data_IF_998840816599
#
_entry.id   IF_998840816599
#
_cell.length_a   1.000
_cell.length_b   1.000
_cell.length_c   1.000
_cell.angle_alpha   90.00
_cell.angle_beta   90.00
_cell.angle_gamma   90.00
#
_symmetry.space_group_name_H-M   'P 1'
#
loop_
_entity.id
_entity.type
_entity.pdbx_description
1 polymer ?
#
# COMPACT_ATOMS: atom_id res chain seq x y z
N UNK A 1 -4.48 4.03 -25.20
CA UNK A 1 -3.21 4.59 -25.62
C UNK A 1 -3.60 5.85 -27.21
N UNK A 2 -2.75 6.91 -26.62
CA UNK A 2 -3.06 8.24 -27.04
C UNK A 2 -1.99 7.57 -29.02
N UNK A 3 -3.10 7.25 -29.69
CA UNK A 3 -2.46 7.22 -31.20
C UNK A 3 -2.00 8.42 -31.55
N UNK A 4 -0.63 9.35 -31.28
CA UNK A 4 -0.41 10.44 -32.17
C UNK A 4 0.47 9.76 -33.57
N UNK A 5 0.67 10.52 -34.46
CA UNK A 5 0.91 10.18 -35.57
C UNK A 5 2.27 10.12 -35.80
N UNK A 6 3.27 9.52 -35.50
CA UNK A 6 4.44 9.29 -34.36
C UNK A 6 5.65 10.16 -34.76
N UNK A 7 5.31 10.94 -35.99
CA UNK A 7 6.84 11.97 -36.24
C UNK A 7 6.45 13.08 -36.66
N UNK A 8 5.53 13.82 -37.20
CA UNK A 8 5.48 15.40 -37.11
C UNK A 8 4.71 15.60 -36.23
N UNK A 9 4.05 15.21 -35.46
CA UNK A 9 3.10 15.91 -34.68
C UNK A 9 4.28 16.03 -32.90
N UNK A 10 4.73 14.96 -32.75
CA UNK A 10 5.92 15.08 -31.65
C UNK A 10 6.81 16.20 -32.14
N UNK A 11 7.04 16.36 -33.19
CA UNK A 11 8.26 17.45 -33.66
C UNK A 11 7.68 19.26 -33.26
N UNK A 12 6.56 19.48 -33.98
CA UNK A 12 5.71 20.37 -33.60
C UNK A 12 5.44 20.69 -32.01
N UNK A 13 5.19 19.76 -31.81
CA UNK A 13 4.91 19.72 -30.11
C UNK A 13 6.30 19.94 -29.13
N UNK A 14 7.36 19.69 -29.80
CA UNK A 14 8.96 20.06 -29.17
C UNK A 14 8.94 21.01 -29.15
N UNK A 15 8.90 21.90 -30.77
CA UNK A 15 8.64 23.11 -30.89
C UNK A 15 8.07 23.84 -29.83
N UNK A 16 7.09 23.24 -29.05
CA UNK A 16 5.92 24.53 -28.65
C UNK A 16 6.08 24.29 -27.04
N UNK A 17 6.89 24.96 -27.05
CA UNK A 17 7.30 24.18 -25.24
C UNK A 17 6.02 24.49 -24.07
N UNK A 18 5.34 25.08 -24.20
CA UNK A 18 4.08 25.44 -23.75
C UNK A 18 2.96 23.87 -23.93
N UNK A 19 3.10 23.24 -25.13
CA UNK A 19 2.55 22.45 -25.00
C UNK A 19 3.17 21.28 -24.63
N UNK A 20 4.36 21.27 -24.65
CA UNK A 20 4.97 19.78 -23.97
C UNK A 20 5.02 19.86 -22.73
N UNK A 21 5.68 21.21 -22.19
CA UNK A 21 5.55 21.61 -20.12
C UNK A 21 3.72 20.47 -19.91
N UNK A 22 2.65 20.85 -20.51
CA UNK A 22 1.41 20.32 -20.26
C UNK A 22 1.77 18.80 -20.33
N UNK A 23 1.64 18.81 -21.36
CA UNK A 23 2.00 17.03 -21.97
C UNK A 23 3.04 16.52 -20.43
N UNK A 24 4.47 16.97 -20.33
CA UNK A 24 4.74 16.50 -19.28
C UNK A 24 4.29 16.57 -18.31
N UNK A 25 3.18 17.82 -17.58
CA UNK A 25 2.75 17.42 -16.51
C UNK A 25 1.48 16.50 -16.04
N UNK A 26 1.13 16.58 -17.43
CA UNK A 26 -0.31 14.84 -17.47
C UNK A 26 0.56 14.21 -17.65
N UNK A 27 1.95 13.70 -17.74
CA UNK A 27 2.21 12.32 -17.51
C UNK A 27 3.12 11.93 -15.84
N UNK A 28 2.95 13.05 -15.49
CA UNK A 28 3.47 13.21 -14.22
C UNK A 28 2.49 12.93 -13.23
N UNK A 29 1.16 13.41 -13.53
CA UNK A 29 -0.24 13.19 -13.17
C UNK A 29 -0.61 11.72 -12.88
N UNK A 30 -0.54 11.12 -14.60
CA UNK A 30 -1.18 9.84 -14.66
C UNK A 30 -0.08 8.60 -14.31
N UNK A 31 1.32 8.76 -13.47
CA UNK A 31 2.75 8.12 -12.82
C UNK A 31 2.08 7.85 -11.65
N UNK A 32 1.23 9.27 -10.87
CA UNK A 32 1.12 9.95 -9.74
C UNK A 32 -0.02 8.70 -9.70
N UNK A 33 -1.25 8.94 -9.94
CA UNK A 33 -2.18 8.01 -10.12
C UNK A 33 -2.21 6.59 -10.43
N UNK A 34 -1.02 6.27 -11.36
CA UNK A 34 -0.59 4.60 -11.41
C UNK A 34 -0.50 4.37 -10.05
N UNK A 35 0.77 4.90 -9.57
CA UNK A 35 1.18 4.51 -8.27
C UNK A 35 0.21 4.50 -7.42
N UNK A 36 -0.81 5.35 -7.01
CA UNK A 36 -1.97 5.07 -6.01
C UNK A 36 -2.70 4.14 -5.90
N UNK A 37 -2.75 3.44 -7.16
CA UNK A 37 -3.99 2.58 -7.86
C UNK A 37 -2.79 1.36 -7.12
N UNK A 38 -1.75 1.50 -7.53
CA UNK A 38 -0.78 0.07 -6.97
C UNK A 38 -0.75 0.31 -5.38
N UNK A 39 -0.84 1.21 -4.24
CA UNK A 39 -0.78 1.01 -3.54
C UNK A 39 -2.35 1.07 -2.62
N UNK A 40 -3.04 1.27 -3.34
CA UNK A 40 -4.76 0.91 -3.21
C UNK A 40 -4.73 -0.84 -3.04
N UNK A 41 -4.18 -1.26 -4.00
CA UNK A 41 -4.32 -2.79 -4.12
C UNK A 41 -3.53 -3.16 -3.34
N UNK A 42 -2.09 -2.83 -2.90
CA UNK A 42 -1.08 -3.73 -1.52
C UNK A 42 -1.81 -3.35 -0.24
N UNK A 43 -2.19 -2.39 -0.43
CA UNK A 43 -2.97 -2.08 1.00
C UNK A 43 -4.21 -2.89 0.81
N UNK A 44 -5.82 -3.35 -0.09
CA UNK A 44 -6.15 -4.55 -0.34
C UNK A 44 -6.13 -6.09 0.24
N UNK A 45 -4.64 -6.43 -0.56
CA UNK A 45 -4.68 -7.46 -0.08
C UNK A 45 -3.72 -7.99 0.58
N UNK A 46 -2.99 -6.79 1.79
CA UNK A 46 -2.61 -6.98 3.13
C UNK A 46 -3.82 -7.11 3.93
N UNK A 47 -4.53 -6.81 3.65
CA UNK A 47 -5.61 -6.15 4.89
C UNK A 47 -6.41 -7.80 4.82
N UNK A 48 -6.89 -8.27 3.53
CA UNK A 48 -7.06 -9.53 3.11
C UNK A 48 -6.26 -10.48 4.02
N UNK A 49 -4.92 -10.30 3.87
CA UNK A 49 -3.92 -11.25 4.24
C UNK A 49 -4.41 -11.49 5.80
N UNK A 50 -4.59 -10.36 6.72
CA UNK A 50 -4.23 -9.98 7.72
C UNK A 50 -5.58 -10.63 8.68
N UNK A 51 -6.67 -10.16 7.81
CA UNK A 51 -7.98 -11.13 8.39
C UNK A 51 -7.76 -12.10 8.25
N UNK A 52 -7.47 -13.22 7.14
CA UNK A 52 -7.12 -14.67 7.18
C UNK A 52 -6.64 -14.96 8.06
N UNK A 53 -5.48 -14.48 8.82
CA UNK A 53 -4.50 -14.94 9.96
C UNK A 53 -5.43 -15.38 11.29
N UNK A 54 -5.26 -16.60 11.31
CA UNK A 54 -6.19 -17.32 12.48
C UNK A 54 -5.94 -16.92 13.50
N UNK A 55 -6.29 -15.97 14.66
CA UNK A 55 -6.57 -15.57 15.88
C UNK A 55 -7.32 -15.95 17.01
N UNK A 56 -7.09 -16.12 17.95
CA UNK A 56 -7.64 -16.75 19.26
C UNK A 56 -9.18 -15.76 20.08
N UNK A 57 -8.28 -14.65 19.55
CA UNK A 57 -9.55 -13.85 20.06
C UNK A 57 -10.39 -13.01 19.00
N UNK A 58 -11.21 -12.20 19.20
CA UNK A 58 -11.76 -11.38 17.97
C UNK A 58 -11.36 -10.30 18.00
N UNK A 59 -11.41 -9.77 16.21
CA UNK A 59 -10.91 -8.09 16.16
C UNK A 59 -11.49 -7.39 16.80
N UNK A 60 -10.88 -6.15 17.11
CA UNK A 60 -11.55 -5.17 18.00
C UNK A 60 -10.80 -3.77 17.35
N UNK A 61 -12.19 -3.04 16.79
CA UNK A 61 -11.39 -1.44 16.90
C UNK A 61 -11.13 -0.95 17.70
N UNK A 62 -10.04 0.11 16.91
CA UNK A 62 -9.57 0.63 18.07
C UNK A 62 -8.02 0.49 18.85
N UNK A 63 -7.74 -1.11 18.26
CA UNK A 63 -6.78 -2.17 19.28
C UNK A 63 -5.57 -1.93 17.66
N UNK A 64 -4.34 -2.08 18.58
CA UNK A 64 -3.61 -2.40 17.72
C UNK A 64 -3.11 -3.66 17.82
N UNK A 65 -2.58 -3.71 16.83
CA UNK A 65 -2.40 -5.49 16.16
C UNK A 65 -1.01 -6.00 15.82
N UNK A 66 0.20 -6.66 16.35
CA UNK A 66 1.10 -6.43 16.02
C UNK A 66 1.48 -8.08 15.20
N UNK A 67 1.95 -8.30 13.87
CA UNK A 67 2.15 -9.14 13.13
C UNK A 67 3.75 -9.73 13.14
N UNK A 68 3.30 -10.80 13.16
CA UNK A 68 4.90 -11.85 13.64
C UNK A 68 4.68 -13.16 12.63
N UNK A 69 6.02 -13.86 12.85
CA UNK A 69 6.12 -15.13 12.11
C UNK A 69 6.40 -15.75 13.32
N UNK A 70 6.22 -17.01 13.49
CA UNK A 70 6.45 -18.12 15.13
C UNK A 70 6.70 -19.24 13.67
N UNK A 71 7.47 -19.94 14.08
CA UNK A 71 7.22 -21.16 13.36
C UNK A 71 7.20 -21.41 11.90
N UNK A 72 7.06 -20.32 11.30
CA UNK A 72 6.91 -20.55 9.74
C UNK A 72 5.50 -20.22 9.12
N UNK A 73 4.48 -19.28 10.74
CA UNK A 73 3.55 -19.58 10.84
C UNK A 73 3.27 -17.82 10.89
N UNK A 74 2.40 -17.04 9.71
CA UNK A 74 1.57 -15.82 10.54
C UNK A 74 0.82 -15.94 11.30
N UNK A 75 0.95 -14.53 12.48
CA UNK A 75 -0.03 -15.23 13.56
C UNK A 75 0.45 -13.25 13.92
N UNK A 76 -1.24 -12.72 14.13
CA UNK A 76 -1.36 -11.59 14.72
C UNK A 76 -1.75 -11.93 16.09
N UNK A 77 -1.55 -10.60 16.94
CA UNK A 77 -1.73 -10.39 18.26
C UNK A 77 -1.60 -9.11 18.63
N UNK A 78 -1.88 -9.09 20.09
CA UNK A 78 -2.30 -8.02 20.40
C UNK A 78 -1.07 -7.39 21.42
N UNK A 79 -0.12 -8.19 21.83
CA UNK A 79 1.13 -8.15 22.59
C UNK A 79 1.96 -7.79 21.78
N UNK A 80 2.69 -6.29 22.60
CA UNK A 80 3.73 -5.53 21.51
C UNK A 80 4.68 -6.33 21.56
N UNK A 81 5.92 -6.37 20.66
CA UNK A 81 7.11 -6.98 20.49
C UNK A 81 7.91 -6.78 21.31
N UNK A 82 8.05 -5.69 22.33
CA UNK A 82 8.95 -5.40 23.80
C UNK A 82 8.06 -6.53 24.89
N UNK A 83 6.78 -6.99 24.82
CA UNK A 83 6.39 -7.68 25.50
C UNK A 83 6.37 -9.10 25.39
N UNK A 84 7.21 -9.49 24.45
CA UNK A 84 6.55 -11.09 23.67
C UNK A 84 7.92 -11.48 23.44
N UNK A 85 8.77 -12.90 23.59
CA UNK A 85 9.74 -13.09 23.47
C UNK A 85 10.26 -14.50 22.56
N UNK A 86 8.80 -14.87 21.99
CA UNK A 86 8.74 -16.47 21.46
C UNK A 86 8.53 -16.23 19.80
N UNK A 87 8.37 -14.79 19.48
CA UNK A 87 8.47 -14.99 17.83
C UNK A 87 9.77 -14.94 17.71
N UNK A 88 10.05 -15.47 15.72
CA UNK A 88 11.24 -15.56 15.10
C UNK A 88 11.45 -13.88 14.21
N UNK A 89 10.32 -13.71 14.05
CA UNK A 89 10.40 -12.07 13.14
C UNK A 89 9.22 -11.74 13.61
N UNK A 90 9.46 -10.00 13.76
CA UNK A 90 8.46 -9.41 13.37
C UNK A 90 8.24 -8.13 12.20
N UNK A 91 6.87 -8.41 11.95
CA UNK A 91 6.55 -8.08 10.47
C UNK A 91 6.03 -6.64 10.53
N UNK A 92 5.51 -6.17 11.44
CA UNK A 92 4.42 -4.91 11.63
C UNK A 92 3.68 -4.69 12.22
N UNK A 93 3.01 -3.19 12.90
CA UNK A 93 2.19 -2.87 13.66
C UNK A 93 0.84 -2.52 12.77
N UNK A 94 -0.27 -2.70 13.25
CA UNK A 94 -1.57 -1.81 12.17
C UNK A 94 -2.37 -2.03 13.60
N UNK A 95 -3.11 -0.62 13.11
CA UNK A 95 -4.07 -0.52 14.05
C UNK A 95 -5.44 -1.02 13.03
N UNK A 96 -6.61 -1.34 14.12
CA UNK A 96 -7.86 -1.85 12.87
C UNK A 96 -8.64 -1.05 13.44
N UNK A 97 -9.04 -0.18 12.48
CA UNK A 97 -9.57 0.93 12.10
C UNK A 97 -11.54 0.45 12.58
N UNK A 98 -12.41 1.32 12.75
CA UNK A 98 -13.45 1.35 12.76
C UNK A 98 -14.40 1.14 11.58
N UNK A 99 -13.81 0.87 10.57
CA UNK A 99 -13.75 0.83 9.09
C UNK A 99 -13.81 -0.63 8.84
N UNK A 100 -13.14 -1.23 9.91
CA UNK A 100 -12.91 -3.07 9.90
C UNK A 100 -11.52 -2.81 8.51
N UNK A 101 -10.64 -2.00 8.46
CA UNK A 101 -9.31 -1.57 8.07
C UNK A 101 -8.30 -1.97 8.61
N UNK A 102 -6.94 -2.65 8.56
CA UNK A 102 -6.25 -2.40 9.21
C UNK A 102 -5.08 -1.22 8.36
N UNK A 103 -4.49 -0.29 8.69
CA UNK A 103 -3.74 0.88 8.65
C UNK A 103 -2.27 0.38 9.16
N UNK A 104 -1.14 0.00 8.41
CA UNK A 104 -0.08 -0.03 9.01
C UNK A 104 0.17 1.77 9.62
N UNK A 105 0.81 1.20 11.07
CA UNK A 105 1.21 2.33 12.27
C UNK A 105 2.37 2.65 12.03
N UNK A 106 2.81 3.72 12.11
CA UNK A 106 4.89 4.33 11.67
C UNK A 106 4.97 4.22 13.20
N UNK A 107 5.69 3.78 13.39
CA UNK A 107 6.29 3.21 14.94
C UNK A 107 7.06 4.88 14.96
#
# INVERSE_FOLDING_TARGET
MLLLNENSDIEIIKKNYSCYSKLELLAKQISFLQQEASEIINDSKLNDKLHNIPMMSKKVPGKHYYHYMINNKDVLSIIAPDEWNTYDLFLGKYLYNFDGLFNKSKD
#
